data_IF_547562601166
#
_entry.id   IF_547562601166
#
_cell.length_a   1.000
_cell.length_b   1.000
_cell.length_c   1.000
_cell.angle_alpha   90.00
_cell.angle_beta   90.00
_cell.angle_gamma   90.00
#
_symmetry.space_group_name_H-M   'P 1'
#
loop_
_entity.id
_entity.type
_entity.pdbx_description
1 polymer ?
#
# COMPACT_ATOMS: atom_id res chain seq x y z
N UNK A 1 -1.76 1.47 9.80
CA UNK A 1 -0.38 1.25 9.02
C UNK A 1 0.55 0.50 9.90
N UNK A 2 1.26 -0.17 9.20
CA UNK A 2 2.19 -1.50 9.92
C UNK A 2 3.39 -0.24 10.14
N UNK A 3 3.78 -1.10 11.20
CA UNK A 3 4.73 -0.60 12.26
C UNK A 3 5.79 -1.76 12.66
N UNK A 4 6.82 -1.38 12.74
CA UNK A 4 8.14 -2.28 12.99
C UNK A 4 9.34 -0.97 13.35
N UNK A 5 10.47 -1.59 13.40
CA UNK A 5 11.96 -0.35 13.76
C UNK A 5 12.48 -0.05 12.58
N UNK A 6 11.60 -0.68 11.34
CA UNK A 6 12.18 0.12 10.16
C UNK A 6 11.70 0.74 9.10
N UNK A 7 9.86 0.99 10.02
CA UNK A 7 9.25 2.04 9.46
C UNK A 7 9.11 2.92 10.09
N UNK A 8 9.88 2.59 11.47
CA UNK A 8 9.18 4.02 12.65
C UNK A 8 9.13 5.40 12.19
N UNK A 9 10.45 5.49 11.55
CA UNK A 9 10.98 7.08 10.98
C UNK A 9 10.04 7.62 10.37
N UNK A 10 9.65 6.86 9.29
CA UNK A 10 8.58 7.14 8.14
C UNK A 10 7.33 7.08 8.99
N UNK A 11 6.75 6.69 9.74
CA UNK A 11 5.46 6.70 10.35
C UNK A 11 5.10 7.71 11.31
N UNK A 12 6.36 8.36 12.04
CA UNK A 12 6.60 8.93 12.64
C UNK A 12 6.07 10.61 12.21
N UNK A 13 6.58 10.75 10.62
CA UNK A 13 6.89 11.74 9.74
C UNK A 13 5.17 11.55 9.28
N UNK A 14 4.70 10.65 8.80
CA UNK A 14 3.23 10.57 8.58
C UNK A 14 2.41 11.20 9.39
N UNK A 15 2.67 10.47 10.43
CA UNK A 15 1.79 10.92 11.91
C UNK A 15 2.01 12.54 12.20
N UNK A 16 3.35 13.13 12.02
CA UNK A 16 3.38 14.31 12.28
C UNK A 16 2.80 15.04 11.53
N UNK A 17 2.81 14.78 9.98
CA UNK A 17 2.54 15.05 8.68
C UNK A 17 0.86 15.55 8.94
N UNK A 18 0.35 14.30 9.05
CA UNK A 18 -1.29 14.12 9.07
C UNK A 18 -1.70 15.13 10.15
N UNK A 19 -1.15 14.93 11.53
CA UNK A 19 -1.63 15.95 12.81
C UNK A 19 -1.55 17.55 11.80
N UNK A 20 -0.83 17.77 11.40
CA UNK A 20 -0.19 19.18 10.94
C UNK A 20 -1.14 19.67 9.81
N UNK A 21 -1.82 18.79 9.39
CA UNK A 21 -2.46 19.52 8.28
C UNK A 21 -4.07 18.92 8.47
N UNK A 22 -4.53 18.16 9.54
CA UNK A 22 -5.94 18.17 9.90
C UNK A 22 -6.95 19.13 10.70
N UNK A 23 -7.97 20.02 9.85
CA UNK A 23 -8.68 20.53 10.87
C UNK A 23 -8.82 19.89 12.04
N UNK A 24 -9.50 18.87 11.98
CA UNK A 24 -9.60 18.23 13.68
C UNK A 24 -8.94 17.20 13.80
N UNK A 25 -7.41 17.35 14.53
CA UNK A 25 -6.58 16.12 14.60
C UNK A 25 -7.22 15.02 16.33
N UNK A 26 -7.79 15.75 16.93
CA UNK A 26 -8.47 14.97 18.17
C UNK A 26 -9.52 13.92 17.58
N UNK A 27 -10.47 14.02 16.40
CA UNK A 27 -11.16 13.04 15.60
C UNK A 27 -10.21 11.95 14.97
N UNK A 28 -8.99 11.98 15.04
CA UNK A 28 -8.47 10.78 14.15
C UNK A 28 -7.67 9.87 14.99
N UNK A 29 -7.79 8.63 15.18
CA UNK A 29 -7.56 7.74 15.85
C UNK A 29 -6.58 6.71 15.02
N UNK A 30 -5.15 6.39 15.39
CA UNK A 30 -4.04 5.95 14.95
C UNK A 30 -4.36 4.49 15.23
N UNK A 31 -4.68 3.28 13.67
CA UNK A 31 -4.28 1.82 14.34
C UNK A 31 -2.82 1.25 13.36
N UNK A 32 -2.35 0.77 14.30
CA UNK A 32 -0.58 0.09 14.25
C UNK A 32 -1.04 -1.34 14.05
N UNK A 33 -0.52 -1.85 12.65
CA UNK A 33 -0.17 -3.41 13.02
C UNK A 33 1.19 -3.69 13.23
N UNK A 34 1.54 -4.25 13.89
CA UNK A 34 2.94 -4.74 14.19
C UNK A 34 3.17 -6.19 14.34
N UNK A 35 4.20 -6.42 13.64
CA UNK A 35 4.76 -8.02 13.96
C UNK A 35 5.38 -8.62 15.37
N UNK A 36 5.73 -7.52 16.11
CA UNK A 36 6.54 -7.96 17.55
C UNK A 36 5.85 -6.47 18.38
N UNK A 37 5.18 -6.68 19.33
CA UNK A 37 5.67 -5.43 20.60
C UNK A 37 7.17 -5.41 21.23
N UNK A 38 7.66 -4.25 20.56
CA UNK A 38 8.67 -3.55 21.14
C UNK A 38 8.49 -2.11 21.82
N UNK A 39 8.55 -2.32 23.13
CA UNK A 39 8.72 -0.93 24.18
C UNK A 39 9.28 -0.42 23.84
N UNK A 40 10.50 0.19 23.07
CA UNK A 40 11.13 1.58 22.85
C UNK A 40 10.38 2.16 21.52
N UNK A 41 9.83 1.54 20.51
CA UNK A 41 9.01 1.74 19.32
C UNK A 41 7.83 2.72 19.97
N UNK A 42 7.08 1.97 21.08
CA UNK A 42 5.72 2.11 21.81
C UNK A 42 6.05 3.55 22.36
N UNK A 43 6.91 3.97 23.50
CA UNK A 43 8.15 5.02 23.96
C UNK A 43 7.83 5.58 23.30
N UNK A 44 8.55 5.42 22.03
CA UNK A 44 8.82 6.80 21.37
C UNK A 44 7.82 7.77 20.19
N UNK A 45 6.94 6.45 20.25
CA UNK A 45 5.46 7.51 19.60
C UNK A 45 5.10 8.19 20.51
N UNK A 46 4.54 7.70 21.93
CA UNK A 46 3.64 8.03 23.23
C UNK A 46 4.89 9.80 23.72
N UNK A 47 6.47 9.32 23.36
CA UNK A 47 7.05 10.60 23.90
C UNK A 47 7.27 11.86 22.92
N UNK A 48 6.98 11.67 21.58
CA UNK A 48 6.43 12.48 20.77
C UNK A 48 5.62 13.18 20.72
N UNK A 49 4.39 11.99 20.73
CA UNK A 49 3.20 12.48 20.81
C UNK A 49 2.33 11.81 21.73
N UNK A 50 2.26 13.33 23.07
CA UNK A 50 1.62 12.50 23.89
C UNK A 50 0.50 12.69 24.37
N UNK A 51 -0.15 13.24 23.07
CA UNK A 51 -1.63 13.40 23.32
C UNK A 51 -2.72 12.61 21.86
N UNK A 52 -1.14 11.71 21.28
CA UNK A 52 -1.96 11.02 19.84
C UNK A 52 -3.03 9.72 20.57
N UNK A 53 -4.08 9.67 19.81
CA UNK A 53 -5.17 9.17 20.14
C UNK A 53 -4.71 7.69 19.16
N UNK A 54 -4.00 6.74 19.93
CA UNK A 54 -3.61 5.18 18.84
C UNK A 54 -4.11 3.84 19.26
N UNK A 55 -4.00 2.67 18.65
CA UNK A 55 -4.37 1.52 19.13
C UNK A 55 -2.97 0.73 18.33
N UNK A 56 -2.55 -0.68 19.03
CA UNK A 56 -1.93 -1.28 18.34
C UNK A 56 -2.42 -2.65 18.45
N UNK A 57 -2.31 -3.24 17.46
CA UNK A 57 -2.96 -4.34 17.16
C UNK A 57 -1.45 -6.10 16.36
N UNK A 58 -1.92 -7.32 17.13
CA UNK A 58 -0.88 -7.72 17.14
C UNK A 58 -1.18 -8.56 15.52
N UNK A 59 -0.21 -8.49 14.63
CA UNK A 59 0.19 -9.05 13.05
C UNK A 59 0.91 -10.45 13.38
N UNK A 60 0.01 -11.90 13.20
CA UNK A 60 0.75 -13.04 13.53
C UNK A 60 1.27 -13.18 11.92
N UNK A 61 2.96 -12.84 11.75
CA UNK A 61 3.62 -13.07 10.78
C UNK A 61 2.80 -14.60 10.07
N UNK A 62 2.80 -15.66 11.05
CA UNK A 62 2.34 -17.05 10.54
C UNK A 62 1.30 -17.24 9.31
N UNK A 63 -0.05 -16.21 9.82
CA UNK A 63 -0.55 -16.03 8.74
C UNK A 63 -0.36 -16.00 7.15
N UNK A 64 1.22 -15.44 6.77
CA UNK A 64 1.29 -15.09 5.88
C UNK A 64 2.88 -16.07 5.24
N UNK A 65 3.38 -16.57 6.37
CA UNK A 65 5.18 -17.24 5.96
C UNK A 65 5.06 -18.53 5.12
N UNK A 66 3.83 -19.37 4.96
CA UNK A 66 3.43 -20.15 4.25
C UNK A 66 3.12 -19.87 3.09
N UNK A 67 2.50 -18.62 2.39
CA UNK A 67 2.35 -18.25 1.54
C UNK A 67 3.15 -17.20 0.67
N UNK A 68 3.73 -16.73 1.34
CA UNK A 68 5.66 -15.48 0.42
C UNK A 68 6.20 -16.49 -0.18
N UNK A 69 6.23 -16.08 -1.60
CA UNK A 69 7.26 -16.43 -2.41
C UNK A 69 8.06 -15.70 -2.38
N UNK A 70 9.25 -15.94 -3.02
CA UNK A 70 10.15 -15.29 -3.55
C UNK A 70 10.39 -14.10 -4.38
N UNK A 71 10.11 -12.56 -4.19
CA UNK A 71 9.83 -12.03 -4.88
C UNK A 71 11.40 -10.80 -5.32
N UNK A 72 11.10 -9.84 -6.23
CA UNK A 72 12.35 -9.63 -6.54
C UNK A 72 13.46 -8.93 -5.74
N UNK A 73 12.80 -8.58 -4.65
CA UNK A 73 13.10 -7.55 -3.79
C UNK A 73 13.05 -8.31 -2.51
N UNK A 74 14.03 -8.75 -1.52
CA UNK A 74 13.69 -9.47 -0.74
C UNK A 74 13.30 -8.75 0.69
N UNK A 75 13.24 -7.20 0.74
CA UNK A 75 12.73 -6.75 1.48
C UNK A 75 10.90 -6.55 0.87
N UNK A 76 10.41 -6.92 -0.18
CA UNK A 76 8.99 -7.45 -0.26
C UNK A 76 8.45 -8.73 0.31
N UNK A 77 9.45 -9.89 0.71
CA UNK A 77 9.19 -10.86 1.35
C UNK A 77 8.99 -11.06 2.81
N UNK A 78 9.02 -9.64 3.69
CA UNK A 78 8.95 -9.27 4.96
C UNK A 78 7.27 -9.77 5.35
N UNK A 79 6.76 -10.03 5.81
CA UNK A 79 5.40 -10.53 6.51
C UNK A 79 4.61 -9.43 6.84
N UNK A 80 5.28 -8.43 7.22
CA UNK A 80 4.61 -7.02 7.39
C UNK A 80 3.97 -5.98 6.48
N UNK A 81 5.05 -6.24 5.53
CA UNK A 81 3.88 -5.83 4.11
C UNK A 81 2.31 -6.51 3.51
N UNK A 82 2.20 -7.75 4.10
CA UNK A 82 1.17 -8.29 3.85
C UNK A 82 0.05 -8.15 4.54
N UNK A 83 0.56 -7.37 6.06
CA UNK A 83 -0.13 -7.26 7.14
C UNK A 83 -1.87 -6.42 6.45
N UNK A 84 -1.69 -5.59 5.59
CA UNK A 84 -3.02 -4.80 5.14
C UNK A 84 -3.94 -5.78 4.72
N UNK A 85 -3.54 -6.56 3.85
CA UNK A 85 -4.23 -7.79 3.46
C UNK A 85 -5.73 -8.11 4.95
N UNK A 86 -5.14 -8.08 5.79
CA UNK A 86 -5.97 -8.32 6.91
C UNK A 86 -6.21 -7.45 8.01
N UNK A 87 -5.86 -6.24 7.34
CA UNK A 87 -6.49 -4.96 8.36
C UNK A 87 -7.86 -5.20 8.99
N UNK A 88 -8.81 -5.81 8.13
CA UNK A 88 -10.16 -5.72 8.54
C UNK A 88 -10.87 -6.91 9.77
N UNK A 89 -9.58 -7.71 9.56
CA UNK A 89 -9.75 -9.84 10.18
C UNK A 89 -9.19 -8.86 12.04
N UNK A 90 -7.98 -7.77 12.04
CA UNK A 90 -7.62 -7.42 13.19
C UNK A 90 -7.81 -6.31 13.54
N UNK A 91 -8.91 -5.17 13.04
CA UNK A 91 -9.52 -4.52 13.76
C UNK A 91 -10.50 -4.83 14.49
N UNK A 92 -11.06 -3.78 15.57
CA UNK A 92 -12.33 -4.27 16.02
C UNK A 92 -13.40 -3.87 15.45
N UNK A 93 -14.81 -4.99 15.92
CA UNK A 93 -15.50 -5.12 15.17
C UNK A 93 -16.73 -3.90 15.04
N UNK A 94 -16.23 -2.76 15.42
CA UNK A 94 -17.27 -1.56 15.22
C UNK A 94 -16.23 -0.62 14.61
N UNK A 95 -15.42 -0.78 13.87
CA UNK A 95 -14.67 -0.35 13.42
C UNK A 95 -15.39 -0.85 11.72
N UNK A 96 -16.01 -0.22 11.04
CA UNK A 96 -16.69 -0.03 9.89
C UNK A 96 -15.68 0.86 8.23
N UNK A 97 -14.86 2.02 8.81
CA UNK A 97 -14.39 2.52 7.70
C UNK A 97 -12.72 2.40 8.22
N UNK A 98 -12.08 2.56 7.66
CA UNK A 98 -10.47 2.67 7.60
C UNK A 98 -10.23 3.75 6.45
N UNK A 99 -8.85 4.23 6.84
CA UNK A 99 -7.83 4.86 5.84
C UNK A 99 -6.81 3.75 5.51
N UNK A 100 -6.02 3.29 5.08
CA UNK A 100 -4.86 2.17 4.79
C UNK A 100 -3.53 3.77 4.40
N UNK A 101 -2.75 3.45 5.04
CA UNK A 101 -1.96 4.40 4.80
C UNK A 101 -0.61 3.33 5.36
N UNK A 102 0.58 3.23 3.55
CA UNK A 102 1.72 2.85 3.93
C UNK A 102 2.84 4.23 5.12
N UNK A 103 3.64 3.29 5.67
CA UNK A 103 4.66 4.28 6.72
C UNK A 103 5.60 5.86 5.73
N UNK A 104 5.39 5.38 4.86
CA UNK A 104 6.18 6.18 3.69
C UNK A 104 6.21 6.64 3.11
N UNK A 105 5.13 8.02 3.53
CA UNK A 105 4.28 9.09 3.06
C UNK A 105 4.34 10.37 3.71
N UNK A 106 4.40 11.45 3.13
CA UNK A 106 3.40 12.44 3.99
C UNK A 106 2.38 13.23 3.10
N UNK A 107 1.34 13.59 4.15
CA UNK A 107 0.50 14.19 3.77
C UNK A 107 0.68 15.87 3.82
N UNK A 108 -0.14 16.72 2.96
CA UNK A 108 0.21 17.87 3.15
C UNK A 108 -1.40 18.59 2.88
N UNK A 109 -2.37 17.90 2.95
CA UNK A 109 -3.81 18.17 2.81
C UNK A 109 -4.67 17.66 4.39
N UNK A 110 -5.77 18.28 4.25
CA UNK A 110 -6.80 17.45 5.19
C UNK A 110 -7.41 16.00 5.16
N UNK A 111 -6.86 15.32 5.74
CA UNK A 111 -7.08 13.67 5.19
C UNK A 111 -8.63 13.84 5.58
N UNK A 112 -9.60 14.36 6.49
CA UNK A 112 -11.07 14.35 6.35
C UNK A 112 -11.69 14.72 4.97
N UNK A 113 -10.60 15.09 3.69
CA UNK A 113 -11.51 15.20 2.20
C UNK A 113 -11.60 13.72 2.18
N UNK A 114 -10.28 12.82 2.54
CA UNK A 114 -10.50 11.40 1.55
C UNK A 114 -11.05 10.36 2.48
N UNK A 115 -11.28 10.86 3.87
CA UNK A 115 -12.39 10.56 4.42
C UNK A 115 -14.15 10.68 3.97
N UNK A 116 -14.19 11.58 3.35
CA UNK A 116 -15.36 12.38 3.11
C UNK A 116 -15.84 11.29 1.42
N UNK A 117 -14.78 10.72 0.88
CA UNK A 117 -15.39 10.12 0.07
C UNK A 117 -15.83 9.01 -0.33
N UNK A 118 -17.07 9.63 -1.04
CA UNK A 118 -18.49 8.08 -1.29
C UNK A 118 -17.96 7.38 -1.93
N UNK A 119 -17.92 5.67 -1.36
CA UNK A 119 -17.50 4.53 -2.16
C UNK A 119 -18.12 3.68 -2.98
N UNK A 120 -19.77 4.63 -3.00
CA UNK A 120 -20.72 4.11 -3.85
C UNK A 120 -21.01 2.59 -3.18
N UNK A 121 -21.20 1.58 -4.18
CA UNK A 121 -21.23 0.35 -3.91
C UNK A 121 -19.64 -0.87 -3.55
N UNK A 122 -18.76 -0.17 -3.86
CA UNK A 122 -17.60 -0.36 -3.66
C UNK A 122 -17.04 -1.00 -2.52
N UNK A 123 -15.61 -1.64 -2.42
CA UNK A 123 -15.36 -2.14 -0.45
C UNK A 123 -14.22 -1.48 -0.64
N UNK A 124 -13.42 -0.53 -1.66
CA UNK A 124 -12.19 0.70 -1.79
C UNK A 124 -12.09 1.48 -2.19
N UNK A 125 -12.05 2.37 -2.32
CA UNK A 125 -11.12 3.55 -2.98
C UNK A 125 -9.86 3.78 -3.12
N UNK A 126 -8.99 4.30 -4.32
CA UNK A 126 -7.25 4.55 -4.34
C UNK A 126 -7.75 5.28 -5.98
N UNK A 127 -6.37 6.06 -5.55
CA UNK A 127 -5.93 6.64 -7.04
C UNK A 127 -6.10 5.74 -8.10
N UNK A 128 -7.03 5.58 -9.02
CA UNK A 128 -6.06 4.80 -10.34
C UNK A 128 -5.36 5.09 -11.76
N UNK A 129 -4.64 4.44 -12.10
CA UNK A 129 -4.12 4.60 -13.53
C UNK A 129 -4.52 3.09 -14.83
N UNK A 130 -5.35 3.68 -15.19
CA UNK A 130 -6.35 2.52 -16.10
C UNK A 130 -5.19 2.36 -17.23
N UNK A 131 -4.50 3.50 -18.16
CA UNK A 131 -3.34 3.34 -18.85
C UNK A 131 -2.07 2.57 -18.93
N UNK A 132 -2.18 1.14 -17.51
CA UNK A 132 -1.08 0.66 -16.79
C UNK A 132 -0.66 -0.87 -17.77
N UNK A 133 0.19 -1.00 -18.29
CA UNK A 133 0.55 -2.28 -18.67
C UNK A 133 0.69 -3.45 -18.00
N UNK A 134 -0.72 -3.87 -18.01
CA UNK A 134 -0.93 -5.37 -16.88
C UNK A 134 0.13 -6.60 -17.25
N UNK A 135 0.93 -6.44 -18.37
CA UNK A 135 1.81 -7.55 -18.76
C UNK A 135 3.17 -6.76 -18.47
N UNK A 136 3.42 -6.14 -17.33
CA UNK A 136 4.25 -5.90 -16.77
C UNK A 136 4.24 -6.56 -15.11
N UNK A 137 3.27 -6.66 -14.71
CA UNK A 137 2.69 -6.85 -13.56
C UNK A 137 3.04 -8.62 -13.01
N UNK A 138 2.12 -9.40 -14.18
CA UNK A 138 2.04 -10.51 -14.12
C UNK A 138 2.93 -10.89 -14.94
N UNK A 139 3.65 -12.68 -14.74
CA UNK A 139 4.73 -13.33 -15.72
C UNK A 139 3.74 -14.03 -16.99
N UNK A 140 5.02 -14.15 -17.93
CA UNK A 140 4.04 -15.13 -18.73
C UNK A 140 3.26 -16.33 -18.54
N UNK A 141 3.93 -16.97 -17.70
CA UNK A 141 3.41 -18.16 -17.13
C UNK A 141 1.60 -17.71 -17.09
N UNK A 142 1.32 -16.56 -16.29
CA UNK A 142 0.30 -16.13 -15.74
C UNK A 142 -0.98 -15.80 -17.58
N UNK A 143 -0.24 -15.05 -18.13
CA UNK A 143 -0.83 -14.42 -19.46
C UNK A 143 -1.05 -16.11 -20.46
N UNK A 144 0.03 -17.03 -20.40
CA UNK A 144 -0.13 -18.63 -21.25
C UNK A 144 -1.30 -19.69 -20.57
N UNK A 145 -1.65 -19.16 -19.35
CA UNK A 145 -2.72 -20.19 -18.64
C UNK A 145 -4.17 -19.31 -18.73
N UNK A 146 -5.45 -19.88 -19.24
CA UNK A 146 -6.20 -19.42 -20.15
C UNK A 146 -7.02 -19.22 -19.23
N UNK A 147 -7.05 -20.00 -18.04
CA UNK A 147 -8.01 -20.05 -16.63
C UNK A 147 -7.33 -19.12 -15.85
N UNK A 148 -6.65 -18.74 -15.59
CA UNK A 148 -5.64 -16.95 -14.68
C UNK A 148 -5.60 -15.92 -15.63
N UNK A 149 -5.47 -16.03 -17.18
CA UNK A 149 -6.08 -14.94 -18.02
C UNK A 149 -7.27 -14.23 -17.77
N UNK A 150 -8.61 -15.19 -17.91
CA UNK A 150 -10.28 -15.08 -17.34
C UNK A 150 -10.08 -14.16 -16.76
N UNK A 151 -9.74 -14.24 -15.28
CA UNK A 151 -9.24 -13.13 -14.30
C UNK A 151 -9.80 -11.99 -14.57
N UNK A 152 -9.42 -11.09 -15.89
CA UNK A 152 -9.53 -9.92 -16.39
C UNK A 152 -10.38 -9.94 -17.43
N UNK A 153 -11.00 -10.86 -18.00
CA UNK A 153 -11.92 -11.03 -19.13
C UNK A 153 -13.31 -10.02 -18.57
N UNK A 154 -13.52 -9.35 -19.88
CA UNK A 154 -14.57 -8.53 -19.41
C UNK A 154 -14.50 -7.15 -18.66
N UNK A 155 -13.45 -7.10 -18.20
CA UNK A 155 -13.16 -6.29 -17.08
C UNK A 155 -12.46 -4.81 -17.90
N UNK A 156 -12.13 -4.21 -17.04
CA UNK A 156 -11.61 -2.74 -17.59
C UNK A 156 -10.24 -2.30 -16.49
N UNK A 157 -9.66 -3.53 -16.28
CA UNK A 157 -8.62 -3.48 -15.46
C UNK A 157 -7.77 -1.78 -15.37
N UNK A 158 -7.54 -1.71 -14.32
CA UNK A 158 -7.11 -0.09 -13.70
C UNK A 158 -5.83 -0.49 -12.60
N UNK A 159 -4.94 0.03 -12.69
CA UNK A 159 -4.00 -0.46 -11.66
C UNK A 159 -4.07 0.66 -10.71
N UNK A 160 -4.36 0.40 -9.49
CA UNK A 160 -3.61 1.12 -8.25
C UNK A 160 -2.45 0.65 -6.69
N UNK A 161 -2.23 1.58 -6.54
CA UNK A 161 -1.26 1.38 -5.11
C UNK A 161 -2.20 1.04 -4.04
N UNK A 162 -1.67 0.39 -3.20
CA UNK A 162 -2.06 -0.22 -2.34
C UNK A 162 -1.62 0.29 -1.09
N UNK A 163 -0.50 1.44 -1.08
CA UNK A 163 -0.51 2.76 0.13
C UNK A 163 -1.19 3.52 0.28
N UNK A 164 -2.03 3.98 -0.15
CA UNK A 164 -3.15 4.75 0.11
C UNK A 164 -4.60 4.18 -0.26
N UNK A 165 -5.67 3.87 0.47
CA UNK A 165 -6.61 3.11 0.26
C UNK A 165 -7.61 3.70 1.15
N UNK A 166 -8.81 4.08 0.61
CA UNK A 166 -10.45 4.50 1.52
C UNK A 166 -11.13 2.79 1.85
N UNK A 167 -11.07 1.95 2.76
CA UNK A 167 -11.42 0.65 2.92
C UNK A 167 -13.00 0.69 3.68
N UNK A 168 -13.91 0.23 2.95
CA UNK A 168 -15.13 0.32 3.62
C UNK A 168 -14.94 -1.78 4.37
N UNK A 169 -14.55 -1.46 5.77
CA UNK A 169 -14.30 -2.66 6.46
C UNK A 169 -15.39 -3.36 6.20
N UNK A 170 -16.72 -3.08 6.88
CA UNK A 170 -17.82 -4.10 7.14
C UNK A 170 -18.13 -4.37 5.19
N UNK A 171 -18.22 -4.38 4.23
CA UNK A 171 -18.25 -4.72 3.05
C UNK A 171 -16.64 -5.56 2.48
N UNK A 172 -15.71 -5.35 3.31
CA UNK A 172 -14.51 -6.31 3.34
C UNK A 172 -14.71 -7.83 3.82
N UNK A 173 -15.27 -7.27 4.96
CA UNK A 173 -15.43 -8.93 5.91
C UNK A 173 -17.01 -9.50 5.11
N UNK A 174 -17.59 -9.12 5.09
CA UNK A 174 -19.05 -9.41 4.33
C UNK A 174 -18.58 -10.02 2.99
N UNK A 175 -17.91 -9.59 2.10
CA UNK A 175 -16.94 -10.14 0.81
C UNK A 175 -15.84 -10.97 0.92
N UNK A 176 -15.65 -11.48 1.86
CA UNK A 176 -14.05 -12.32 2.04
C UNK A 176 -13.39 -12.12 1.24
N UNK A 177 -13.03 -10.92 1.57
CA UNK A 177 -11.81 -10.56 0.35
C UNK A 177 -10.36 -10.57 0.81
N UNK A 178 -10.25 -10.63 2.51
CA UNK A 178 -9.14 -11.35 3.13
C UNK A 178 -8.85 -12.85 2.36
N UNK A 179 -9.96 -13.83 2.13
CA UNK A 179 -9.59 -14.81 1.74
C UNK A 179 -9.30 -14.84 -0.24
N UNK A 180 -9.95 -14.20 -0.47
CA UNK A 180 -10.08 -13.73 -1.48
C UNK A 180 -8.54 -13.30 -2.24
N UNK A 181 -8.01 -12.62 -1.79
CA UNK A 181 -6.54 -13.00 -1.56
C UNK A 181 -5.47 -13.10 -1.15
N UNK A 182 -5.69 -14.01 -0.53
CA UNK A 182 -5.33 -15.48 -0.06
C UNK A 182 -4.77 -16.25 -1.38
N UNK A 183 -6.07 -16.79 -1.79
CA UNK A 183 -6.23 -17.82 -2.61
C UNK A 183 -5.03 -17.48 -3.84
N UNK A 184 -5.34 -15.80 -4.14
CA UNK A 184 -4.01 -15.86 -5.15
C UNK A 184 -2.40 -16.14 -5.32
N UNK A 185 -2.67 -15.85 -3.45
CA UNK A 185 -1.53 -15.79 -2.53
C UNK A 185 -0.84 -17.50 -2.98
N UNK A 186 -1.87 -18.44 -3.01
CA UNK A 186 -1.22 -19.70 -2.72
C UNK A 186 -1.23 -20.11 -3.74
N UNK A 187 -1.99 -19.87 -5.55
CA UNK A 187 -1.31 -19.80 -6.65
C UNK A 187 -0.75 -19.25 -6.92
N UNK A 188 0.02 -17.82 -6.60
CA UNK A 188 1.05 -17.55 -6.87
C UNK A 188 2.61 -18.83 -6.64
N UNK A 189 2.53 -19.20 -5.19
CA UNK A 189 3.54 -20.04 -4.53
C UNK A 189 3.24 -21.36 -5.62
N UNK A 190 2.20 -21.74 -6.38
CA UNK A 190 2.24 -23.05 -7.17
C UNK A 190 3.09 -22.61 -8.66
N UNK A 191 2.13 -21.28 -9.21
CA UNK A 191 2.40 -21.15 -10.51
C UNK A 191 3.80 -20.09 -10.71
N UNK A 192 3.91 -19.45 -9.74
CA UNK A 192 4.64 -17.94 -9.92
C UNK A 192 4.58 -17.33 -10.91
N UNK A 193 2.88 -16.85 -10.54
CA UNK A 193 2.52 -15.76 -11.85
C UNK A 193 2.55 -14.09 -11.62
N UNK A 194 3.66 -14.08 -10.76
CA UNK A 194 3.55 -12.56 -10.75
C UNK A 194 5.94 -12.53 -10.29
N UNK A 195 6.24 -11.25 -9.84
CA UNK A 195 7.52 -11.32 -9.54
C UNK A 195 7.35 -10.15 -7.74
N UNK A 196 6.21 -9.14 -8.31
CA UNK A 196 5.98 -8.45 -6.87
C UNK A 196 5.80 -9.04 -5.68
N UNK A 197 5.76 -8.11 -5.55
CA UNK A 197 5.03 -8.55 -3.53
C UNK A 197 3.66 -8.47 -3.44
N UNK A 198 3.38 -7.79 -2.49
CA UNK A 198 1.49 -7.76 -1.79
C UNK A 198 -0.01 -7.70 -2.73
N UNK A 199 1.19 -6.49 -3.75
CA UNK A 199 0.13 -5.83 -4.85
C UNK A 199 -0.38 -6.65 -6.08
N UNK A 200 0.28 -7.82 -6.70
CA UNK A 200 -0.76 -8.58 -7.53
C UNK A 200 -1.69 -9.26 -7.08
N UNK A 201 -1.77 -9.97 -6.17
CA UNK A 201 -3.02 -10.19 -5.28
C UNK A 201 -4.06 -9.53 -5.29
N UNK A 202 -4.13 -7.64 -4.51
CA UNK A 202 -4.84 -7.04 -4.95
C UNK A 202 -5.55 -6.70 -6.24
N UNK A 203 -4.55 -6.66 -7.15
CA UNK A 203 -4.89 -6.21 -8.29
C UNK A 203 -6.20 -7.06 -9.16
N UNK A 204 -5.54 -8.37 -8.57
CA UNK A 204 -6.29 -9.97 -9.14
C UNK A 204 -7.71 -9.76 -8.59
N UNK A 205 -7.66 -9.23 -7.81
CA UNK A 205 -9.10 -8.87 -6.89
C UNK A 205 -10.13 -8.18 -7.31
N UNK A 206 -9.19 -6.73 -7.21
CA UNK A 206 -10.28 -5.35 -7.05
C UNK A 206 -9.89 -4.51 -8.23
N UNK A 207 -8.70 -5.00 -9.54
CA UNK A 207 -8.65 -4.11 -10.48
C UNK A 207 -9.84 -4.05 -11.03
N UNK A 208 -10.38 -2.52 -11.62
CA UNK A 208 -11.38 -2.14 -12.21
C UNK A 208 -12.86 -2.54 -11.58
N UNK A 209 -12.37 -2.43 -10.17
CA UNK A 209 -14.07 -2.88 -9.43
C UNK A 209 -13.39 -2.33 -8.00
N UNK A 210 -12.92 -1.13 -8.09
CA UNK A 210 -12.62 0.12 -6.95
C UNK A 210 -13.40 1.48 -7.33
N UNK A 211 -13.37 2.37 -6.32
CA UNK A 211 -13.82 3.87 -6.48
C UNK A 211 -12.41 4.73 -6.89
N UNK A 212 -12.43 5.03 -7.68
CA UNK A 212 -11.25 6.11 -8.35
C UNK A 212 -11.77 7.19 -7.42
N UNK A 213 -10.32 7.99 -7.16
CA UNK A 213 -10.17 9.34 -6.27
C UNK A 213 -9.12 9.82 -6.72
N UNK A 214 -8.92 10.99 -6.84
CA UNK A 214 -7.98 12.09 -7.57
C UNK A 214 -6.87 11.88 -7.16
N UNK A 215 -5.84 11.80 -8.23
CA UNK A 215 -4.60 11.37 -8.30
C UNK A 215 -3.86 12.27 -7.02
N UNK A 216 -4.33 13.37 -6.54
CA UNK A 216 -3.48 13.95 -5.54
C UNK A 216 -3.24 13.19 -4.08
N UNK A 217 -3.99 12.15 -4.61
CA UNK A 217 -3.89 11.70 -2.84
C UNK A 217 -2.63 10.50 -3.06
N UNK A 218 -2.26 10.51 -4.05
CA UNK A 218 -0.78 9.83 -4.00
C UNK A 218 -0.04 10.21 -5.18
N UNK A 219 0.57 10.87 -4.83
CA UNK A 219 1.89 11.46 -5.57
C UNK A 219 3.06 10.54 -5.17
N UNK A 220 2.71 8.98 -5.66
CA UNK A 220 3.57 7.73 -5.56
C UNK A 220 4.79 7.40 -6.27
N UNK A 221 6.07 7.33 -6.14
CA UNK A 221 7.23 6.95 -6.91
C UNK A 221 8.33 7.97 -6.11
N UNK A 222 8.17 8.52 -5.50
CA UNK A 222 8.92 9.15 -5.15
C UNK A 222 10.68 8.81 -4.32
N UNK A 223 10.40 7.11 -3.93
CA UNK A 223 11.44 6.36 -3.38
C UNK A 223 11.69 5.65 -4.56
N UNK A 224 12.03 6.02 -5.98
CA UNK A 224 12.22 5.13 -7.35
C UNK A 224 13.67 5.22 -7.20
N UNK A 225 14.31 5.30 -8.17
CA UNK A 225 15.87 4.95 -8.29
C UNK A 225 16.07 6.80 -8.54
N UNK A 226 16.53 7.22 -7.78
CA UNK A 226 17.20 8.58 -7.71
C UNK A 226 18.94 8.40 -7.90
N UNK A 227 19.66 7.64 -8.43
CA UNK A 227 20.96 7.70 -8.96
C UNK A 227 20.64 7.93 -10.49
N UNK A 228 22.06 8.60 -10.90
CA UNK A 228 21.84 9.40 -11.89
C UNK A 228 20.67 10.33 -12.15
N UNK A 229 20.08 10.84 -11.21
CA UNK A 229 19.26 12.39 -11.28
C UNK A 229 18.16 12.25 -12.15
N UNK A 230 17.56 10.83 -12.57
CA UNK A 230 16.38 10.22 -12.64
C UNK A 230 15.48 10.53 -11.53
N UNK A 231 14.89 11.51 -11.49
CA UNK A 231 13.86 12.34 -10.64
C UNK A 231 12.49 11.37 -11.19
N UNK A 232 11.42 10.59 -11.16
CA UNK A 232 9.98 11.09 -11.72
C UNK A 232 9.93 12.28 -11.60
N UNK A 233 9.31 12.05 -12.33
CA UNK A 233 8.20 13.50 -12.89
C UNK A 233 6.95 13.35 -11.95
N UNK A 234 6.58 14.43 -11.06
CA UNK A 234 5.46 14.86 -10.25
C UNK A 234 4.52 14.39 -11.30
N UNK A 235 3.21 13.73 -11.23
CA UNK A 235 1.92 13.73 -11.93
C UNK A 235 1.61 15.41 -11.56
N UNK A 236 0.65 15.93 -12.93
CA UNK A 236 0.59 17.53 -13.31
C UNK A 236 -0.95 17.42 -12.05
N UNK A 237 -0.97 18.47 -11.68
CA UNK A 237 -2.30 18.85 -10.80
C UNK A 237 -1.96 18.87 -9.18
N UNK A 238 -2.63 18.96 -8.27
CA UNK A 238 -2.62 19.64 -7.15
C UNK A 238 -2.28 18.46 -6.02
N UNK A 239 -1.46 18.63 -5.53
CA UNK A 239 -1.10 17.27 -4.17
C UNK A 239 -1.56 17.29 -2.99
N UNK A 240 -2.00 16.43 -2.49
CA UNK A 240 -2.34 16.11 -0.96
C UNK A 240 -1.69 15.16 -0.30
N UNK A 241 -0.94 14.54 -1.19
CA UNK A 241 0.00 13.61 -0.22
C UNK A 241 1.27 13.24 -1.29
N UNK A 242 2.45 12.95 -0.51
CA UNK A 242 3.81 12.83 -1.29
C UNK A 242 3.65 11.09 -0.48
N UNK A 243 4.53 10.18 -1.45
CA UNK A 243 4.49 8.87 -1.09
C UNK A 243 5.57 8.48 -2.23
N UNK A 244 6.93 8.08 -0.92
CA UNK A 244 8.41 7.37 -1.08
C UNK A 244 8.14 5.70 -1.12
N UNK A 245 6.82 5.80 -2.31
CA UNK A 245 7.07 4.18 -2.50
C UNK A 245 8.27 3.73 -3.25
N UNK A 246 9.02 2.53 -3.24
CA UNK A 246 10.35 2.33 -3.69
C UNK A 246 11.34 1.74 -2.53
N UNK A 247 12.63 2.16 -2.94
CA UNK A 247 13.73 2.16 -2.16
C UNK A 247 14.53 3.35 -1.35
N UNK A 248 14.42 4.20 -2.21
CA UNK A 248 14.47 5.19 -1.78
C UNK A 248 14.25 5.91 -0.56
N UNK A 249 14.65 5.76 0.88
CA UNK A 249 13.87 6.40 2.12
C UNK A 249 14.44 8.07 2.17
N UNK A 250 14.07 8.98 2.15
CA UNK A 250 14.72 10.00 2.60
C UNK A 250 15.36 10.01 4.19
N UNK A 251 14.88 9.07 4.96
CA UNK A 251 15.52 9.01 6.43
C UNK A 251 17.03 8.07 6.41
N UNK A 252 16.86 7.17 5.46
CA UNK A 252 18.24 6.43 4.83
C UNK A 252 19.52 7.29 4.59
N UNK A 253 20.43 7.27 5.17
CA UNK A 253 21.04 8.00 4.94
C UNK A 253 22.05 7.40 3.37
N UNK A 254 22.60 7.86 2.19
CA UNK A 254 23.17 7.05 1.34
C UNK A 254 24.16 5.90 1.49
N UNK A 255 24.26 5.27 2.03
CA UNK A 255 24.94 4.10 2.06
C UNK A 255 24.38 2.58 1.67
N UNK A 256 23.91 2.73 0.61
CA UNK A 256 24.48 1.34 0.07
C UNK A 256 24.21 1.20 -1.78
N UNK A 257 25.06 1.11 -2.26
CA UNK A 257 25.12 1.38 -3.65
C UNK A 257 24.29 -0.33 -4.17
N UNK A 258 23.64 -0.42 -4.35
CA UNK A 258 22.46 -1.84 -4.75
C UNK A 258 22.28 -1.84 -5.96
N UNK A 259 23.70 -1.17 -6.83
CA UNK A 259 23.88 -1.35 -8.43
C UNK A 259 24.37 -2.74 -8.95
N UNK A 260 22.88 -3.14 -8.71
CA UNK A 260 23.01 -5.16 -9.46
C UNK A 260 21.64 -5.29 -9.75
N UNK A 261 21.02 -5.76 -10.75
CA UNK A 261 19.61 -6.20 -11.39
C UNK A 261 18.47 -5.84 -11.27
N UNK A 262 17.49 -5.05 -10.99
CA UNK A 262 16.16 -5.26 -11.32
C UNK A 262 15.27 -4.44 -12.94
N UNK A 263 14.78 -5.01 -13.20
CA UNK A 263 13.85 -4.47 -13.98
C UNK A 263 12.60 -4.04 -13.51
N UNK A 264 12.34 -3.61 -12.34
CA UNK A 264 10.94 -3.35 -11.62
C UNK A 264 10.93 -1.55 -12.29
N UNK A 265 12.46 -1.26 -11.90
CA UNK A 265 12.34 -0.02 -12.04
C UNK A 265 11.61 0.61 -13.72
N UNK A 266 11.64 0.24 -14.68
CA UNK A 266 10.53 0.55 -15.88
C UNK A 266 9.40 0.23 -15.83
N UNK A 267 8.77 -0.15 -14.67
CA UNK A 267 7.33 0.13 -14.47
C UNK A 267 6.55 1.48 -13.58
N UNK A 268 7.55 1.69 -12.84
CA UNK A 268 7.01 3.20 -12.00
C UNK A 268 7.49 4.40 -13.50
N UNK A 269 8.05 4.20 -14.14
CA UNK A 269 8.63 5.12 -15.41
C UNK A 269 7.24 5.03 -16.62
N UNK A 270 6.43 4.14 -16.67
CA UNK A 270 5.92 3.76 -17.56
C UNK A 270 3.95 4.79 -17.12
N UNK A 271 4.02 4.98 -16.52
CA UNK A 271 2.67 5.92 -16.56
C UNK A 271 2.52 7.63 -16.84
N UNK A 272 2.55 7.19 -18.29
CA UNK A 272 2.15 8.59 -18.95
C UNK A 272 2.05 9.60 -18.34
N UNK A 273 2.84 10.77 -18.02
CA UNK A 273 2.26 12.26 -17.61
C UNK A 273 1.23 12.60 -18.75
N UNK A 274 -0.12 12.63 -18.01
CA UNK A 274 -1.27 12.97 -18.80
C UNK A 274 -1.32 14.38 -19.19
N UNK A 275 -1.21 14.79 -20.02
CA UNK A 275 -1.54 16.15 -20.93
C UNK A 275 -3.02 16.33 -20.41
#
# INVERSE_FOLDING_TARGET
>A
MALDGNYLRGTMAAVLSILQHSTCPENITFHFLWSRFELEIFSSIKTTFPYLNFKVYPFDANRVRGKISKSIRQALDQPLNYARIYLADIIPTDVKRTIYLDSDLVMVDDIAKLWGVDLDDKVLAAPEYCHANFTKYFTDAFWSDQSLAETFKGKQPCYFNTGVMVVDVDKWRQGGYTQKVEDWMVVQKQKRIYHLGSLPPFLLVLAGNIKAVDHRWNQHGLGGDNIEGKCRSLHPGPISLLHWSGKGKPWLSQQEDVSAYFPEERYYHHLPSTN
#
